data_IF_282188512798
#
_entry.id   IF_282188512798
#
_cell.length_a   1.000
_cell.length_b   1.000
_cell.length_c   1.000
_cell.angle_alpha   90.00
_cell.angle_beta   90.00
_cell.angle_gamma   90.00
#
_symmetry.space_group_name_H-M   'P 1'
#
loop_
_entity.id
_entity.type
_entity.pdbx_description
1 polymer ?
#
# COMPACT_ATOMS: atom_id res chain seq x y z
N UNK A 1 18.61 25.28 -22.28
CA UNK A 1 17.94 25.88 -20.55
C UNK A 1 17.35 24.79 -20.15
N UNK A 2 17.60 24.48 -18.94
CA UNK A 2 16.41 23.72 -17.85
C UNK A 2 15.78 24.45 -16.83
N UNK A 3 14.61 24.24 -16.53
CA UNK A 3 14.07 25.02 -14.80
C UNK A 3 13.66 23.79 -14.32
N UNK A 4 14.13 23.73 -12.98
CA UNK A 4 13.69 22.97 -11.90
C UNK A 4 11.90 23.22 -11.58
N UNK A 5 11.37 22.03 -11.00
CA UNK A 5 9.98 22.10 -10.09
C UNK A 5 10.03 23.50 -9.40
N UNK A 6 11.32 24.50 -9.14
CA UNK A 6 11.16 25.63 -8.10
C UNK A 6 11.49 26.81 -8.81
N UNK A 7 11.29 26.30 -10.27
CA UNK A 7 11.81 28.05 -10.87
C UNK A 7 13.10 27.95 -11.58
N UNK A 8 14.35 27.61 -10.28
CA UNK A 8 15.51 27.67 -10.84
C UNK A 8 15.66 27.45 -12.33
N UNK A 9 16.56 28.17 -13.21
CA UNK A 9 17.27 27.68 -14.30
C UNK A 9 18.59 27.73 -14.79
N UNK A 10 18.91 26.85 -14.91
CA UNK A 10 20.48 26.18 -15.09
C UNK A 10 20.90 25.93 -16.72
N UNK A 11 21.66 26.90 -16.94
CA UNK A 11 22.13 26.13 -18.39
C UNK A 11 22.97 24.97 -18.85
N UNK A 12 22.32 23.96 -19.52
CA UNK A 12 22.58 22.95 -19.81
C UNK A 12 22.32 22.19 -21.15
N UNK A 13 23.74 21.83 -21.93
CA UNK A 13 23.65 21.24 -23.23
C UNK A 13 23.38 19.79 -23.18
N UNK A 14 22.13 19.65 -23.33
CA UNK A 14 21.67 18.37 -23.39
C UNK A 14 21.79 17.51 -24.69
N UNK A 15 22.69 18.29 -26.15
CA UNK A 15 22.18 17.45 -27.11
C UNK A 15 23.39 17.75 -27.53
N UNK A 16 24.64 18.38 -27.33
CA UNK A 16 26.44 18.33 -27.50
C UNK A 16 26.11 17.92 -28.89
N UNK A 17 27.24 19.02 -29.80
CA UNK A 17 27.80 18.13 -31.11
C UNK A 17 29.12 17.66 -31.51
N UNK A 18 29.04 16.85 -29.82
CA UNK A 18 30.53 15.69 -30.00
C UNK A 18 30.15 14.53 -29.42
N UNK A 19 28.90 13.69 -29.16
CA UNK A 19 28.46 12.68 -28.99
C UNK A 19 29.15 12.23 -27.45
N UNK A 20 28.62 13.57 -26.38
CA UNK A 20 29.22 13.65 -24.98
C UNK A 20 28.26 13.92 -24.60
N UNK A 21 27.05 14.06 -25.22
CA UNK A 21 25.61 14.97 -24.61
C UNK A 21 25.35 14.78 -23.30
N UNK A 22 25.42 15.31 -22.53
CA UNK A 22 24.61 15.28 -21.39
C UNK A 22 23.41 14.12 -20.85
N UNK A 23 22.64 13.90 -22.16
CA UNK A 23 21.45 12.75 -22.26
C UNK A 23 21.96 11.48 -22.64
N UNK A 24 22.82 11.49 -23.64
CA UNK A 24 23.66 10.42 -23.57
C UNK A 24 24.58 9.72 -22.58
N UNK A 25 25.08 10.43 -22.32
CA UNK A 25 25.72 9.86 -20.22
C UNK A 25 25.08 9.92 -19.69
N UNK A 26 23.93 10.42 -19.38
CA UNK A 26 22.87 10.25 -18.72
C UNK A 26 21.64 8.56 -18.86
N UNK A 27 21.84 8.55 -20.37
CA UNK A 27 21.22 6.89 -20.78
C UNK A 27 22.26 6.01 -20.14
N UNK A 28 23.59 6.31 -20.76
CA UNK A 28 24.98 5.29 -20.50
C UNK A 28 24.50 5.30 -18.96
N UNK A 29 24.38 5.64 -18.06
CA UNK A 29 25.21 5.59 -16.75
C UNK A 29 24.17 4.17 -16.61
N UNK A 30 23.31 3.66 -17.01
CA UNK A 30 22.67 2.67 -15.87
C UNK A 30 22.07 2.75 -15.14
N UNK A 31 21.41 3.82 -14.73
CA UNK A 31 21.03 4.09 -13.25
C UNK A 31 19.41 4.86 -13.74
N UNK A 32 18.10 4.21 -12.81
CA UNK A 32 16.97 4.77 -12.95
C UNK A 32 17.07 6.38 -12.48
N UNK A 33 17.26 6.88 -12.09
CA UNK A 33 17.54 8.30 -11.69
C UNK A 33 19.27 9.03 -11.88
N UNK A 34 19.12 9.34 -13.61
CA UNK A 34 20.58 9.99 -13.73
C UNK A 34 20.79 11.36 -14.00
N UNK A 35 21.61 11.93 -13.18
CA UNK A 35 21.90 13.72 -12.60
C UNK A 35 21.90 14.20 -14.08
N UNK A 36 21.43 15.09 -14.73
CA UNK A 36 21.85 16.33 -16.00
C UNK A 36 22.55 17.04 -15.47
N UNK A 37 23.75 17.58 -16.24
CA UNK A 37 24.17 18.76 -16.07
C UNK A 37 24.82 19.15 -14.70
N UNK A 38 25.02 17.90 -13.55
CA UNK A 38 25.69 18.55 -12.09
C UNK A 38 24.29 19.38 -11.26
N UNK A 39 22.95 19.10 -12.47
CA UNK A 39 21.99 20.02 -11.80
C UNK A 39 20.71 19.31 -10.98
N UNK A 40 19.70 19.32 -10.22
CA UNK A 40 18.76 18.93 -9.34
C UNK A 40 17.51 18.44 -10.35
N UNK A 41 17.93 17.99 -12.15
CA UNK A 41 17.25 17.34 -12.80
C UNK A 41 17.81 16.01 -13.07
N UNK A 42 16.46 15.15 -13.67
CA UNK A 42 17.15 13.63 -13.74
C UNK A 42 16.77 13.06 -14.90
N UNK A 43 17.17 12.88 -15.58
CA UNK A 43 16.91 11.61 -16.49
C UNK A 43 16.41 10.39 -16.18
N UNK A 44 14.94 9.81 -16.19
CA UNK A 44 14.65 8.69 -15.95
C UNK A 44 15.11 7.90 -16.76
N UNK A 45 15.86 6.38 -16.69
CA UNK A 45 16.28 5.77 -17.53
C UNK A 45 15.40 4.12 -17.26
N UNK A 46 14.63 3.71 -18.30
CA UNK A 46 14.01 2.19 -18.16
C UNK A 46 15.19 1.07 -17.50
N UNK A 47 14.94 0.45 -15.92
CA UNK A 47 15.77 -0.12 -15.64
C UNK A 47 14.97 -1.23 -15.17
N UNK A 48 15.94 -3.05 -15.06
CA UNK A 48 14.51 -3.96 -14.53
C UNK A 48 14.30 -3.86 -13.13
N UNK A 49 13.37 -3.99 -12.41
CA UNK A 49 13.33 -3.89 -10.89
C UNK A 49 14.06 -5.32 -10.57
N UNK A 50 13.81 -5.25 -8.98
CA UNK A 50 14.16 -6.54 -8.39
C UNK A 50 13.10 -7.28 -8.53
N UNK A 51 13.31 -8.89 -8.64
CA UNK A 51 12.33 -9.82 -7.91
C UNK A 51 12.96 -10.61 -7.74
N UNK A 52 12.40 -11.14 -6.18
CA UNK A 52 12.96 -12.42 -5.20
C UNK A 52 12.56 -13.72 -6.20
N UNK A 53 13.82 -14.88 -6.47
CA UNK A 53 13.94 -15.94 -6.78
C UNK A 53 12.51 -16.55 -6.42
N UNK A 54 12.08 -16.63 -5.69
CA UNK A 54 10.13 -17.25 -5.61
C UNK A 54 9.77 -16.70 -6.50
N UNK A 55 9.22 -15.41 -6.52
CA UNK A 55 8.17 -14.17 -7.51
C UNK A 55 8.94 -15.21 -8.97
N UNK A 56 10.55 -14.96 -9.12
CA UNK A 56 10.85 -15.58 -10.95
C UNK A 56 10.16 -16.91 -10.65
N UNK A 57 10.29 -17.54 -9.53
CA UNK A 57 10.03 -19.22 -10.18
C UNK A 57 8.17 -19.13 -10.06
N UNK A 58 7.82 -18.64 -9.53
CA UNK A 58 6.08 -18.49 -9.10
C UNK A 58 5.50 -17.88 -10.45
N UNK A 59 6.17 -17.27 -11.14
CA UNK A 59 5.82 -16.44 -12.59
C UNK A 59 5.89 -17.26 -13.64
N UNK A 60 7.27 -17.72 -13.41
CA UNK A 60 7.80 -18.59 -14.50
C UNK A 60 6.89 -19.89 -14.86
N UNK A 61 6.51 -20.30 -13.54
CA UNK A 61 5.42 -21.94 -13.33
C UNK A 61 4.04 -21.44 -13.76
N UNK A 62 3.80 -20.18 -13.87
CA UNK A 62 2.20 -19.98 -14.00
C UNK A 62 2.59 -19.15 -15.70
N UNK A 63 3.25 -18.96 -16.28
CA UNK A 63 3.00 -18.60 -17.54
C UNK A 63 3.97 -19.54 -18.48
N UNK A 64 4.61 -20.60 -17.59
CA UNK A 64 5.32 -21.49 -19.14
C UNK A 64 4.47 -22.66 -18.74
N UNK A 65 4.16 -23.33 -17.85
CA UNK A 65 3.49 -24.55 -17.63
C UNK A 65 2.44 -24.47 -17.34
N UNK A 66 1.82 -26.08 -18.45
CA UNK A 66 -0.01 -25.97 -18.23
C UNK A 66 -0.21 -26.57 -17.26
N UNK A 67 -1.14 -25.93 -16.27
CA UNK A 67 -2.07 -26.12 -15.15
C UNK A 67 -1.18 -25.16 -13.97
N UNK A 68 -0.04 -24.10 -14.61
CA UNK A 68 0.32 -23.25 -13.10
C UNK A 68 -0.15 -22.64 -12.75
N UNK A 69 -1.12 -22.35 -12.82
CA UNK A 69 -1.76 -21.53 -12.44
C UNK A 69 -2.80 -22.50 -11.26
N UNK A 70 -2.90 -23.90 -11.54
CA UNK A 70 -3.30 -24.95 -10.40
C UNK A 70 -2.35 -25.25 -9.54
N UNK A 71 -1.13 -25.55 -9.86
CA UNK A 71 -0.27 -25.25 -8.79
C UNK A 71 0.01 -24.76 -8.18
N UNK A 72 0.00 -23.39 -8.80
CA UNK A 72 0.31 -22.03 -7.95
C UNK A 72 -0.80 -22.25 -6.67
N UNK A 73 -2.18 -22.42 -7.26
CA UNK A 73 -3.01 -22.08 -5.77
C UNK A 73 -2.79 -23.23 -5.39
N UNK A 74 -2.65 -24.56 -5.52
CA UNK A 74 -2.05 -25.79 -4.51
C UNK A 74 -1.35 -25.47 -3.43
N UNK A 75 0.06 -24.85 -4.23
CA UNK A 75 0.78 -23.75 -3.08
C UNK A 75 0.72 -22.78 -2.33
N UNK A 76 -0.46 -22.21 -2.94
CA UNK A 76 -1.19 -21.01 -1.86
C UNK A 76 -1.85 -21.62 -0.59
N UNK A 77 -2.20 -22.58 -1.19
CA UNK A 77 -3.24 -23.32 -0.16
C UNK A 77 -2.41 -23.98 0.98
N UNK A 78 -1.27 -24.54 0.57
CA UNK A 78 -0.59 -25.17 1.67
C UNK A 78 0.99 -24.58 2.05
N UNK A 79 1.34 -23.54 1.51
CA UNK A 79 2.38 -22.94 1.65
C UNK A 79 2.27 -21.33 2.56
N UNK A 80 1.12 -20.64 2.25
CA UNK A 80 0.81 -19.36 2.74
C UNK A 80 -0.32 -19.23 3.52
N UNK A 81 -0.90 -20.33 3.91
CA UNK A 81 -2.22 -20.11 4.63
C UNK A 81 -1.66 -20.50 6.14
N UNK A 82 -1.97 -19.35 7.18
CA UNK A 82 -1.41 -19.08 8.71
C UNK A 82 0.11 -19.26 8.71
N UNK A 83 0.82 -18.98 7.25
CA UNK A 83 2.83 -19.47 7.68
C UNK A 83 3.17 -17.87 7.87
N UNK A 84 2.39 -16.79 8.40
CA UNK A 84 2.86 -15.61 9.29
C UNK A 84 1.85 -15.07 10.17
N UNK A 85 1.51 -16.18 10.62
CA UNK A 85 0.15 -15.90 12.27
C UNK A 85 1.15 -15.77 12.85
N UNK A 86 1.15 -14.25 13.48
CA UNK A 86 0.86 -14.20 15.05
C UNK A 86 0.26 -14.09 16.16
N UNK A 87 0.40 -14.87 16.87
CA UNK A 87 -0.72 -14.88 18.17
C UNK A 87 0.30 -14.20 19.45
N UNK A 88 -0.91 -13.27 20.24
CA UNK A 88 -0.51 -12.74 21.47
C UNK A 88 -0.54 -13.98 22.49
N UNK A 89 0.66 -14.10 23.25
CA UNK A 89 1.00 -14.78 24.39
C UNK A 89 1.11 -13.42 25.83
N UNK A 90 -0.22 -13.16 25.73
CA UNK A 90 -0.54 -12.25 26.50
C UNK A 90 -1.04 -12.82 28.54
N UNK A 91 -0.42 -12.17 28.99
CA UNK A 91 -1.04 -12.15 31.02
C UNK A 91 -1.49 -10.66 30.81
N UNK A 92 -2.75 -10.61 31.70
CA UNK A 92 -3.35 -9.67 31.69
C UNK A 92 -2.54 -8.39 33.14
N UNK A 93 -2.63 -7.78 32.96
CA UNK A 93 -2.99 -6.93 33.84
C UNK A 93 -3.61 -4.66 33.29
N UNK A 94 -4.38 -5.33 33.81
CA UNK A 94 -5.24 -3.64 33.39
C UNK A 94 -4.90 -2.67 33.63
N UNK A 95 -4.78 -1.65 32.62
CA UNK A 95 -4.54 -0.03 32.77
C UNK A 95 -5.67 0.77 32.26
N UNK A 96 -5.48 1.55 32.98
CA UNK A 96 -6.35 3.09 31.76
C UNK A 96 -6.03 3.12 30.71
N UNK A 97 -6.98 3.29 29.77
CA UNK A 97 -6.48 3.46 28.24
C UNK A 97 -6.08 5.28 28.20
N UNK A 98 -5.07 5.71 28.15
CA UNK A 98 -5.09 7.00 28.01
C UNK A 98 -5.04 7.22 26.46
N UNK A 99 -5.86 8.22 25.67
CA UNK A 99 -6.33 8.61 25.03
C UNK A 99 -5.06 9.58 24.52
N UNK A 100 -4.15 9.34 22.99
CA UNK A 100 -3.57 10.22 22.69
C UNK A 100 -4.48 11.42 22.08
N UNK A 101 -4.16 12.40 22.74
CA UNK A 101 -5.29 14.16 22.27
C UNK A 101 -4.82 14.44 20.50
N UNK A 102 -3.64 14.44 20.36
CA UNK A 102 -3.24 14.41 18.94
C UNK A 102 -3.43 13.06 17.77
N UNK A 103 -3.40 11.83 18.59
CA UNK A 103 -4.09 10.72 17.76
C UNK A 103 -5.00 10.35 16.82
N UNK A 104 -5.16 9.37 16.65
CA UNK A 104 -6.18 8.51 16.14
C UNK A 104 -7.29 8.15 17.13
N UNK A 105 -8.67 8.12 17.00
CA UNK A 105 -9.21 7.31 17.85
C UNK A 105 -8.91 5.70 18.36
N UNK A 106 -8.93 5.59 19.93
CA UNK A 106 -8.16 4.36 19.79
C UNK A 106 -9.64 3.65 19.65
N UNK A 107 -9.19 1.71 19.79
CA UNK A 107 -10.49 0.97 18.65
C UNK A 107 -11.17 0.56 19.94
N UNK A 108 -12.69 0.49 19.39
CA UNK A 108 -13.80 -0.07 19.73
C UNK A 108 -13.42 -1.38 20.71
N UNK A 109 -13.24 -1.56 21.57
CA UNK A 109 -12.99 -2.97 22.56
C UNK A 109 -14.62 -3.30 23.16
N UNK A 110 -14.12 -4.41 23.54
CA UNK A 110 -15.05 -5.19 24.59
C UNK A 110 -14.59 -4.72 25.95
N UNK A 111 -15.59 -4.27 26.24
CA UNK A 111 -15.41 -3.41 28.01
C UNK A 111 -14.14 -4.75 28.37
N UNK A 112 -14.88 -5.54 29.09
CA UNK A 112 -14.33 -6.61 28.94
C UNK A 112 -12.27 -6.90 28.98
N UNK A 113 -12.03 -6.70 27.98
CA UNK A 113 -10.95 -6.55 27.62
C UNK A 113 -10.16 -5.49 27.26
N UNK A 114 -10.67 -4.69 27.59
CA UNK A 114 -9.97 -2.96 27.14
C UNK A 114 -8.61 -3.20 28.82
N UNK A 115 -7.41 -2.13 28.03
CA UNK A 115 -6.12 -2.31 29.13
C UNK A 115 -5.73 -4.13 29.15
N UNK A 116 -6.09 -4.89 28.02
CA UNK A 116 -5.71 -6.32 27.93
C UNK A 116 -4.17 -5.82 27.39
N UNK A 117 -3.31 -6.61 27.75
CA UNK A 117 -1.70 -6.32 27.00
C UNK A 117 -2.06 -7.57 25.89
N UNK A 118 -1.13 -6.85 24.77
CA UNK A 118 -1.36 -8.03 23.54
C UNK A 118 0.14 -7.89 23.38
N UNK A 119 1.23 -8.65 23.45
CA UNK A 119 2.69 -9.02 23.02
C UNK A 119 3.15 -8.66 21.44
N UNK A 120 3.79 -7.21 21.33
CA UNK A 120 3.81 -7.10 20.00
C UNK A 120 5.16 -7.24 19.54
N UNK A 121 5.59 -8.33 19.70
CA UNK A 121 7.40 -8.51 19.81
C UNK A 121 8.02 -8.47 17.98
N UNK A 122 7.26 -8.60 17.14
CA UNK A 122 7.05 -8.55 15.79
C UNK A 122 7.68 -7.50 15.55
N UNK A 123 6.30 -6.17 16.30
CA UNK A 123 6.65 -4.78 16.02
C UNK A 123 8.01 -4.10 15.39
N UNK A 124 8.77 -3.86 14.77
CA UNK A 124 10.39 -2.85 14.57
C UNK A 124 9.87 -1.70 14.95
N UNK A 125 8.89 -0.62 14.97
CA UNK A 125 8.83 0.59 15.32
C UNK A 125 9.13 0.55 16.31
N UNK A 126 9.70 1.77 17.45
CA UNK A 126 10.54 2.29 18.25
C UNK A 126 8.96 3.02 18.53
N UNK A 127 8.92 3.22 20.11
CA UNK A 127 7.74 4.45 20.51
C UNK A 127 8.07 4.95 21.79
N UNK A 128 7.64 5.89 22.02
CA UNK A 128 7.62 6.93 23.23
C UNK A 128 7.84 5.80 24.47
N UNK A 129 8.43 5.92 25.66
CA UNK A 129 8.52 5.11 26.21
C UNK A 129 8.95 3.42 26.44
N UNK A 130 9.30 3.02 25.30
CA UNK A 130 10.01 2.14 25.03
C UNK A 130 9.56 0.84 24.90
N UNK A 131 7.86 0.55 25.31
CA UNK A 131 7.18 -0.21 25.36
C UNK A 131 6.50 -1.10 24.55
N UNK A 132 7.52 -1.08 23.43
CA UNK A 132 6.50 -2.36 22.53
C UNK A 132 6.33 -3.73 22.41
N UNK A 133 7.06 -4.40 23.03
CA UNK A 133 6.78 -5.60 24.01
C UNK A 133 5.78 -5.90 24.65
N UNK A 134 4.80 -5.01 25.48
CA UNK A 134 3.56 -4.87 26.12
C UNK A 134 2.84 -3.44 25.77
N UNK A 135 2.24 -3.69 24.49
CA UNK A 135 1.11 -3.30 24.67
C UNK A 135 0.01 -3.44 24.66
N UNK A 136 -1.35 -2.42 24.96
CA UNK A 136 -2.60 -2.69 25.33
C UNK A 136 -3.04 -2.38 23.90
N UNK A 137 -3.77 -3.49 23.66
CA UNK A 137 -4.59 -4.07 22.46
C UNK A 137 -5.66 -2.24 21.77
N UNK A 138 -5.49 -2.39 20.99
CA UNK A 138 -6.30 -1.17 20.54
C UNK A 138 -6.12 0.35 20.54
N UNK A 139 -4.94 0.50 21.71
CA UNK A 139 -4.55 2.15 21.72
C UNK A 139 -3.29 2.17 20.82
N UNK A 140 -3.15 3.48 20.55
CA UNK A 140 -2.31 3.85 19.75
C UNK A 140 -0.69 4.52 20.28
N UNK A 141 0.12 4.32 19.93
CA UNK A 141 1.45 5.05 20.83
C UNK A 141 2.13 5.51 20.01
N UNK A 142 2.97 6.98 20.18
CA UNK A 142 3.60 7.75 19.21
C UNK A 142 4.91 6.97 18.93
N UNK A 143 4.92 6.91 17.45
CA UNK A 143 6.73 6.57 17.31
C UNK A 143 7.62 7.56 17.82
N UNK A 144 8.39 7.15 18.39
CA UNK A 144 9.80 8.41 19.16
C UNK A 144 10.70 8.78 18.32
N UNK A 145 10.27 8.60 16.69
CA UNK A 145 12.13 9.52 16.30
C UNK A 145 10.82 10.11 15.01
N UNK A 146 9.98 9.90 15.13
CA UNK A 146 8.52 10.36 13.67
C UNK A 146 7.27 10.61 14.43
N UNK A 147 7.15 12.51 14.59
CA UNK A 147 6.62 13.50 15.11
C UNK A 147 5.40 13.52 13.84
N UNK A 148 3.92 13.22 14.49
CA UNK A 148 2.58 12.79 13.37
C UNK A 148 2.52 11.14 13.15
N UNK A 149 3.03 10.40 13.67
CA UNK A 149 2.99 8.67 13.06
C UNK A 149 2.95 7.67 14.59
N UNK A 150 1.89 7.23 14.33
CA UNK A 150 1.48 6.37 15.81
C UNK A 150 1.18 4.86 14.96
N UNK A 151 1.35 4.10 16.29
CA UNK A 151 1.70 2.60 15.87
C UNK A 151 0.56 1.65 16.77
N UNK A 152 -0.23 1.15 16.56
CA UNK A 152 -0.95 0.18 17.26
C UNK A 152 -1.19 -1.24 17.10
N UNK A 153 -1.29 -2.21 18.02
CA UNK A 153 -1.67 -3.24 18.01
C UNK A 153 -3.03 -4.16 18.33
N UNK A 154 -3.49 -4.89 17.40
CA UNK A 154 -5.10 -5.63 17.97
C UNK A 154 -5.20 -6.84 17.56
N UNK A 155 -5.86 -7.91 18.53
CA UNK A 155 -6.49 -9.01 17.90
C UNK A 155 -7.92 -8.96 17.99
N UNK A 156 -8.78 -9.51 16.71
CA UNK A 156 -10.10 -9.06 16.58
C UNK A 156 -11.28 -9.49 17.66
N UNK A 157 -10.34 -10.80 18.66
CA UNK A 157 -11.47 -10.82 19.80
C UNK A 157 -11.41 -9.62 20.57
N UNK A 158 -10.42 -8.79 20.92
CA UNK A 158 -10.66 -7.86 21.62
C UNK A 158 -11.35 -6.97 21.39
N UNK A 159 -12.30 -7.04 19.80
CA UNK A 159 -12.84 -6.23 19.71
C UNK A 159 -14.67 -6.28 20.04
N UNK A 160 -15.07 -4.66 20.11
CA UNK A 160 -16.31 -4.95 20.76
C UNK A 160 -17.74 -5.86 19.86
N UNK A 161 -18.59 -6.92 20.89
CA UNK A 161 -19.20 -7.71 19.85
C UNK A 161 -20.09 -6.85 18.91
N UNK A 162 -20.64 -5.75 19.09
CA UNK A 162 -21.99 -5.18 18.25
C UNK A 162 -21.21 -4.92 16.46
N UNK A 163 -19.35 -4.71 16.31
CA UNK A 163 -18.92 -4.66 15.59
C UNK A 163 -19.00 -5.98 14.43
N UNK A 164 -18.42 -7.16 15.58
CA UNK A 164 -18.42 -8.60 15.20
C UNK A 164 -19.05 -9.02 14.52
N UNK A 165 -20.62 -8.74 14.87
CA UNK A 165 -21.88 -9.13 14.55
C UNK A 165 -22.70 -8.08 13.45
N UNK A 166 -22.16 -6.92 13.87
CA UNK A 166 -22.85 -6.37 12.31
C UNK A 166 -22.82 -6.61 10.81
N UNK A 167 -23.85 -6.37 10.08
CA UNK A 167 -24.23 -6.67 9.09
C UNK A 167 -24.05 -8.15 8.17
N UNK A 168 -24.49 -9.28 9.42
CA UNK A 168 -24.34 -10.15 9.34
C UNK A 168 -25.22 -10.84 8.37
N UNK A 169 -26.30 -10.08 6.90
CA UNK A 169 -26.70 -10.33 6.21
C UNK A 169 -25.48 -10.65 5.11
N UNK A 170 -24.53 -9.94 5.31
CA UNK A 170 -23.85 -9.96 3.89
C UNK A 170 -21.85 -10.46 4.27
N UNK A 171 -21.83 -9.58 5.63
CA UNK A 171 -20.45 -10.36 6.25
C UNK A 171 -20.74 -11.35 7.46
N UNK A 172 -19.55 -12.52 6.86
CA UNK A 172 -19.34 -13.60 7.80
C UNK A 172 -18.69 -13.39 9.18
N UNK A 173 -19.03 -14.64 9.91
CA UNK A 173 -18.47 -14.47 11.03
C UNK A 173 -16.48 -14.66 11.10
N UNK A 174 -16.22 -14.54 12.09
CA UNK A 174 -14.47 -14.89 12.28
C UNK A 174 -14.20 -16.61 12.71
N UNK A 175 -13.32 -16.98 12.15
CA UNK A 175 -12.91 -18.09 12.99
C UNK A 175 -12.07 -17.72 14.15
N UNK A 176 -11.97 -19.31 14.60
CA UNK A 176 -11.24 -19.22 16.14
C UNK A 176 -9.41 -18.41 15.85
N UNK A 177 -9.19 -19.14 14.39
CA UNK A 177 -7.68 -18.80 13.98
C UNK A 177 -7.42 -16.79 13.74
N UNK A 178 -8.56 -16.03 13.38
CA UNK A 178 -8.62 -15.13 12.76
C UNK A 178 -8.90 -14.21 14.08
N UNK A 179 -10.06 -14.86 15.31
CA UNK A 179 -10.36 -14.05 16.48
C UNK A 179 -8.84 -13.94 16.94
N UNK A 180 -7.89 -14.63 17.08
CA UNK A 180 -6.65 -14.62 17.64
C UNK A 180 -4.94 -14.03 16.72
N UNK A 181 -5.44 -13.56 15.59
CA UNK A 181 -4.27 -13.50 14.62
C UNK A 181 -3.98 -11.47 15.18
N UNK A 182 -3.00 -11.38 15.05
CA UNK A 182 -2.46 -10.12 15.64
C UNK A 182 -2.85 -9.08 14.01
N UNK A 183 -2.80 -8.06 14.25
CA UNK A 183 -2.96 -7.06 13.32
C UNK A 183 -1.90 -5.72 13.89
N UNK A 184 -1.38 -5.27 12.97
CA UNK A 184 -0.29 -3.93 13.53
C UNK A 184 -0.63 -2.87 12.76
N UNK A 185 -0.72 -2.13 12.87
CA UNK A 185 -1.11 -0.89 12.55
C UNK A 185 0.13 0.33 12.92
N UNK A 186 -0.36 1.71 11.60
CA UNK A 186 0.91 2.73 12.15
C UNK A 186 -0.01 3.77 10.99
N UNK A 187 -0.33 4.65 11.23
CA UNK A 187 -1.11 5.37 11.30
C UNK A 187 -0.57 6.91 11.09
N UNK A 188 -0.69 7.70 10.12
CA UNK A 188 0.15 8.59 9.18
C UNK A 188 -1.14 10.29 9.38
N UNK A 189 -0.58 11.43 10.58
CA UNK A 189 -1.23 12.15 10.38
C UNK A 189 -1.39 13.28 8.45
N UNK A 190 -2.35 13.11 7.90
CA UNK A 190 -1.90 13.52 7.03
C UNK A 190 -1.90 14.94 6.35
N UNK A 191 -2.31 15.85 7.58
CA UNK A 191 -1.93 17.47 7.97
C UNK A 191 -0.21 17.51 7.49
N UNK A 192 0.10 16.62 8.14
CA UNK A 192 2.36 16.79 8.60
C UNK A 192 2.82 15.99 7.37
N UNK A 193 2.15 15.32 6.74
CA UNK A 193 2.75 14.82 5.45
C UNK A 193 2.37 14.69 4.24
N UNK A 194 2.89 14.68 2.86
CA UNK A 194 2.33 14.66 1.20
C UNK A 194 2.76 13.12 1.39
N UNK A 195 1.64 12.57 0.92
CA UNK A 195 1.21 11.37 0.49
C UNK A 195 2.02 11.49 -1.40
N UNK A 196 2.87 10.81 -1.70
CA UNK A 196 3.00 9.88 -3.14
C UNK A 196 2.65 8.53 -3.72
N UNK A 197 2.92 8.58 -4.67
CA UNK A 197 2.57 7.10 -5.52
C UNK A 197 3.83 6.76 -6.16
N UNK A 198 4.54 5.70 -6.17
CA UNK A 198 5.17 5.72 -7.78
C UNK A 198 5.14 4.19 -8.20
N UNK A 199 5.37 3.85 -9.56
CA UNK A 199 5.02 2.81 -10.18
C UNK A 199 5.75 1.99 -10.59
N UNK A 200 6.17 0.56 -10.28
CA UNK A 200 7.20 -0.36 -10.35
C UNK A 200 7.40 -0.42 -11.51
N UNK A 201 8.84 -1.73 -12.05
CA UNK A 201 9.30 -1.77 -13.60
C UNK A 201 8.40 -2.61 -14.01
N UNK A 202 7.60 -3.63 -13.33
CA UNK A 202 6.82 -4.44 -13.80
C UNK A 202 5.41 -3.55 -14.95
N UNK A 203 5.07 -2.15 -14.62
CA UNK A 203 4.29 -1.27 -15.48
C UNK A 203 5.16 0.05 -16.06
N UNK A 204 4.05 0.41 -17.12
CA UNK A 204 3.21 -0.55 -17.31
C UNK A 204 3.25 -1.37 -18.59
N UNK A 205 2.75 -2.23 -18.93
CA UNK A 205 2.68 -3.55 -19.63
C UNK A 205 1.59 -3.69 -21.13
N UNK A 206 2.05 -4.05 -22.14
CA UNK A 206 1.22 -4.40 -23.72
C UNK A 206 0.75 -5.09 -23.01
N UNK A 207 -0.54 -5.68 -23.99
CA UNK A 207 -1.27 -6.97 -23.29
C UNK A 207 -2.33 -7.39 -22.21
N UNK A 208 -3.10 -8.20 -22.23
CA UNK A 208 -3.90 -8.82 -21.16
C UNK A 208 -3.10 -9.64 -20.35
N UNK A 209 -3.97 -9.36 -19.13
CA UNK A 209 -3.77 -10.23 -18.07
C UNK A 209 -3.66 -11.54 -18.02
N UNK A 210 -2.74 -12.75 -17.78
CA UNK A 210 -3.44 -13.81 -18.22
C UNK A 210 -4.74 -14.79 -17.38
N UNK A 211 -5.35 -14.03 -16.41
CA UNK A 211 -6.22 -14.11 -15.45
C UNK A 211 -7.47 -13.39 -15.90
N UNK A 212 -7.12 -13.07 -16.96
CA UNK A 212 -8.96 -12.37 -17.78
C UNK A 212 -8.94 -13.04 -18.90
N UNK A 213 -10.58 -13.42 -18.48
CA UNK A 213 -10.85 -14.50 -19.50
C UNK A 213 -11.18 -13.67 -21.25
N UNK A 214 -10.63 -14.72 -22.42
CA UNK A 214 -11.24 -13.86 -23.17
C UNK A 214 -12.21 -13.06 -23.51
N UNK A 215 -13.26 -14.13 -23.49
CA UNK A 215 -14.55 -13.53 -23.58
C UNK A 215 -15.32 -11.89 -22.95
N UNK A 216 -14.20 -11.60 -21.66
CA UNK A 216 -14.55 -10.27 -21.22
C UNK A 216 -13.38 -9.04 -21.62
N UNK A 217 -12.54 -9.76 -22.03
CA UNK A 217 -11.69 -8.72 -23.17
C UNK A 217 -12.15 -7.39 -24.20
N UNK A 218 -11.85 -6.36 -23.93
CA UNK A 218 -12.35 -5.73 -25.21
C UNK A 218 -11.33 -6.00 -26.25
N UNK A 219 -12.00 -6.57 -27.37
CA UNK A 219 -10.82 -6.65 -28.35
C UNK A 219 -10.43 -5.66 -29.46
N UNK A 220 -11.12 -4.36 -29.25
CA UNK A 220 -10.77 -3.16 -29.72
C UNK A 220 -9.59 -2.44 -28.70
N UNK A 221 -8.56 -2.89 -27.71
CA UNK A 221 -8.05 -2.54 -27.41
C UNK A 221 -6.71 -3.69 -26.92
N UNK A 222 -5.54 -3.22 -27.09
CA UNK A 222 -4.03 -4.09 -26.94
C UNK A 222 -4.22 -4.60 -25.70
N UNK A 223 -4.84 -4.17 -24.58
CA UNK A 223 -4.29 -4.41 -23.29
C UNK A 223 -5.05 -2.99 -22.52
N UNK A 224 -5.49 -2.90 -21.08
CA UNK A 224 -5.97 -2.19 -20.40
C UNK A 224 -4.94 -1.40 -19.79
N UNK A 225 -3.67 -1.16 -20.11
CA UNK A 225 -2.44 -0.20 -19.98
C UNK A 225 -2.91 1.05 -21.19
N UNK A 226 -3.44 2.13 -20.16
CA UNK A 226 -3.59 3.28 -20.69
C UNK A 226 -2.74 4.05 -21.97
N UNK A 227 -2.76 4.23 -23.14
CA UNK A 227 -1.78 4.76 -24.59
C UNK A 227 -2.86 6.00 -24.20
N UNK A 228 -3.39 6.60 -23.41
CA UNK A 228 -3.95 7.87 -24.02
C UNK A 228 -3.82 9.14 -23.42
N UNK A 229 -2.40 8.68 -23.21
CA UNK A 229 -1.34 10.23 -22.90
C UNK A 229 0.25 10.26 -23.68
N UNK A 230 0.24 11.44 -24.52
CA UNK A 230 1.48 11.90 -25.14
C UNK A 230 2.68 12.08 -24.51
N UNK A 231 2.15 11.81 -22.84
CA UNK A 231 3.36 12.78 -21.56
C UNK A 231 3.63 11.16 -20.84
N UNK A 232 4.72 10.37 -21.64
CA UNK A 232 4.70 9.32 -21.12
C UNK A 232 5.40 9.37 -19.87
N UNK A 233 5.78 8.33 -18.50
CA UNK A 233 6.66 8.28 -17.51
C UNK A 233 7.47 7.11 -17.74
N UNK A 234 8.64 6.87 -17.30
CA UNK A 234 9.43 5.79 -17.06
C UNK A 234 9.10 5.43 -16.14
N UNK A 235 8.79 4.11 -15.66
CA UNK A 235 9.00 3.76 -14.47
C UNK A 235 10.15 3.28 -14.08
N UNK A 236 10.28 4.07 -12.53
CA UNK A 236 12.30 3.62 -12.45
C UNK A 236 12.18 2.47 -10.75
N UNK A 237 10.72 1.99 -9.81
CA UNK A 237 10.18 1.52 -9.31
C UNK A 237 11.36 1.98 -7.88
N UNK A 238 11.57 3.03 -7.92
CA UNK A 238 12.39 3.86 -6.85
C UNK A 238 11.80 5.63 -6.30
N UNK A 239 11.88 5.61 -5.26
CA UNK A 239 11.54 7.32 -4.50
C UNK A 239 13.07 7.90 -5.23
N UNK A 240 12.43 9.14 -5.77
CA UNK A 240 12.97 10.33 -6.82
C UNK A 240 14.17 10.69 -5.51
N UNK A 241 15.06 10.43 -6.46
CA UNK A 241 16.52 11.60 -5.49
C UNK A 241 16.01 12.87 -4.57
N UNK A 242 15.41 13.74 -5.49
CA UNK A 242 15.13 14.99 -4.64
C UNK A 242 14.01 14.94 -3.83
N UNK A 243 13.26 13.82 -3.47
CA UNK A 243 12.34 13.57 -2.22
C UNK A 243 13.36 12.84 -1.27
N UNK A 244 14.19 12.15 -1.57
CA UNK A 244 14.33 11.05 -0.80
C UNK A 244 14.86 11.57 0.39
N UNK A 245 15.29 12.86 0.96
CA UNK A 245 16.16 13.21 2.57
C UNK A 245 14.33 13.24 3.03
N UNK A 246 13.26 13.71 2.57
CA UNK A 246 12.15 13.84 3.50
C UNK A 246 11.54 12.96 3.36
N UNK A 247 11.81 11.34 3.28
CA UNK A 247 10.75 10.32 2.76
C UNK A 247 10.66 9.65 4.55
N UNK A 248 9.41 9.65 5.05
CA UNK A 248 9.02 9.75 6.27
C UNK A 248 9.11 8.17 6.03
N UNK A 249 7.86 7.30 5.48
CA UNK A 249 7.50 5.95 5.15
C UNK A 249 7.21 5.55 4.10
N UNK A 250 7.72 4.27 3.88
CA UNK A 250 7.29 3.90 2.51
C UNK A 250 6.44 2.30 2.44
N UNK A 251 5.19 2.36 1.68
CA UNK A 251 4.55 0.85 1.63
C UNK A 251 4.62 0.49 0.35
N UNK A 252 4.34 -0.89 0.13
CA UNK A 252 3.93 -1.65 -1.17
C UNK A 252 2.33 -1.29 -1.43
N UNK A 253 1.94 -0.78 -2.60
CA UNK A 253 1.02 -0.28 -3.16
C UNK A 253 -0.31 -1.24 -3.75
N UNK A 254 -0.10 -2.35 -3.71
CA UNK A 254 -0.96 -2.82 -3.62
C UNK A 254 -0.85 -4.36 -5.36
N UNK A 255 -2.01 -5.23 -4.96
CA UNK A 255 -1.56 -6.34 -6.10
C UNK A 255 -0.68 -5.82 -7.21
N UNK A 256 -0.10 -6.77 -8.02
CA UNK A 256 0.34 -6.56 -9.41
C UNK A 256 -0.21 -6.65 -10.30
N UNK A 257 -0.08 -6.22 -11.39
CA UNK A 257 -1.28 -5.80 -12.42
C UNK A 257 -1.74 -7.24 -12.91
N UNK A 258 -0.76 -7.89 -12.91
CA UNK A 258 -1.40 -9.41 -13.19
C UNK A 258 -2.41 -10.11 -12.65
N UNK A 259 -2.35 -10.04 -11.36
CA UNK A 259 -2.91 -10.29 -9.93
C UNK A 259 -4.23 -9.03 -9.80
N UNK A 260 -4.17 -7.91 -10.11
CA UNK A 260 -5.10 -7.06 -10.54
C UNK A 260 -6.43 -7.21 -11.29
N UNK A 261 -6.25 -8.10 -12.35
CA UNK A 261 -7.48 -8.18 -13.08
C UNK A 261 -8.23 -8.66 -12.65
N UNK A 262 -9.78 -8.53 -12.95
CA UNK A 262 -11.04 -9.23 -12.71
C UNK A 262 -11.34 -10.68 -13.57
N UNK A 263 -11.25 -11.53 -13.22
CA UNK A 263 -11.35 -12.77 -13.79
C UNK A 263 -12.53 -13.24 -14.38
N UNK A 264 -13.05 -13.41 -13.51
CA UNK A 264 -14.95 -13.45 -14.08
C UNK A 264 -16.03 -12.84 -13.44
N UNK A 265 -17.18 -13.05 -13.71
CA UNK A 265 -18.22 -12.11 -13.04
C UNK A 265 -18.95 -10.82 -13.16
N UNK A 266 -19.42 -9.90 -12.70
CA UNK A 266 -20.31 -9.07 -12.91
C UNK A 266 -19.02 -7.79 -13.45
N UNK A 267 -17.82 -7.80 -12.54
CA UNK A 267 -17.15 -6.54 -12.35
C UNK A 267 -16.07 -7.10 -13.58
N UNK A 268 -15.67 -7.99 -13.45
CA UNK A 268 -14.45 -8.63 -14.87
C UNK A 268 -15.70 -7.88 -16.34
N UNK A 269 -16.84 -8.25 -16.29
CA UNK A 269 -17.98 -7.42 -17.13
C UNK A 269 -17.72 -6.36 -17.52
N UNK A 270 -17.93 -5.73 -16.12
CA UNK A 270 -18.51 -4.10 -16.26
C UNK A 270 -17.03 -3.61 -16.74
N UNK A 271 -16.18 -3.90 -16.17
CA UNK A 271 -14.40 -3.26 -16.02
C UNK A 271 -13.69 -3.93 -17.73
N UNK A 272 -14.39 -4.77 -18.52
CA UNK A 272 -14.23 -5.30 -19.86
C UNK A 272 -13.03 -6.19 -19.51
N UNK A 273 -12.52 -6.89 -18.08
CA UNK A 273 -11.68 -7.99 -18.51
C UNK A 273 -10.22 -6.58 -17.72
N UNK A 274 -10.35 -5.17 -17.74
CA UNK A 274 -9.40 -4.24 -17.21
C UNK A 274 -8.79 -5.06 -16.20
N UNK A 275 -7.60 -4.46 -15.26
CA UNK A 275 -6.85 -4.02 -14.16
C UNK A 275 -6.97 -2.91 -13.45
N UNK A 276 -6.80 -2.89 -12.73
CA UNK A 276 -6.64 -1.69 -11.46
C UNK A 276 -6.05 -0.33 -12.36
N UNK A 277 -6.41 0.80 -11.95
CA UNK A 277 -5.91 1.82 -12.66
C UNK A 277 -4.40 2.98 -12.45
N UNK A 278 -3.86 3.34 -12.99
CA UNK A 278 -2.65 3.67 -11.94
C UNK A 278 -2.60 5.53 -12.78
N UNK A 279 -2.32 6.55 -12.27
CA UNK A 279 -1.76 7.65 -11.96
C UNK A 279 -0.43 7.72 -11.28
N UNK A 280 0.60 8.42 -12.07
CA UNK A 280 1.52 8.87 -11.14
C UNK A 280 1.83 10.20 -12.32
N UNK A 281 1.94 11.12 -11.28
CA UNK A 281 2.41 12.92 -11.37
C UNK A 281 1.57 13.64 -12.72
N UNK A 282 0.38 12.57 -12.45
CA UNK A 282 -1.08 13.25 -13.89
C UNK A 282 -0.50 12.92 -14.64
N UNK A 283 0.13 11.48 -14.94
CA UNK A 283 0.33 10.67 -16.20
C UNK A 283 -1.09 9.69 -15.96
N UNK A 284 -1.48 9.02 -16.68
CA UNK A 284 -2.72 8.23 -16.43
C UNK A 284 -1.62 6.64 -17.14
N UNK A 285 -1.76 6.04 -16.28
CA UNK A 285 -0.65 4.88 -17.11
C UNK A 285 -1.65 3.72 -17.34
N UNK A 286 -2.99 3.32 -16.35
CA UNK A 286 -4.17 2.62 -16.66
C UNK A 286 -4.91 3.43 -15.96
N UNK A 287 -6.14 3.07 -16.82
CA UNK A 287 -7.55 3.98 -16.41
C UNK A 287 -7.83 3.67 -15.25
N UNK A 288 -8.75 4.25 -14.42
CA UNK A 288 -9.21 4.21 -12.95
C UNK A 288 -10.81 3.43 -13.88
N UNK A 289 -10.96 2.66 -13.29
CA UNK A 289 -12.38 1.81 -13.39
C UNK A 289 -13.50 2.36 -12.27
N UNK A 290 -14.69 1.99 -12.67
CA UNK A 290 -15.45 2.65 -11.72
C UNK A 290 -15.87 1.24 -10.78
N UNK A 291 -16.55 1.52 -9.64
CA UNK A 291 -16.76 0.82 -8.73
C UNK A 291 -15.73 0.01 -7.83
N UNK A 292 -13.92 0.67 -8.48
CA UNK A 292 -13.34 0.28 -7.42
C UNK A 292 -12.42 1.45 -6.28
N UNK A 293 -12.13 0.74 -5.18
CA UNK A 293 -11.42 1.07 -4.07
C UNK A 293 -10.24 1.60 -4.64
N UNK A 294 -10.23 3.42 -4.38
CA UNK A 294 -9.00 4.03 -5.04
C UNK A 294 -8.58 5.00 -4.42
N UNK A 295 -7.29 5.23 -3.93
CA UNK A 295 -6.81 6.41 -3.39
C UNK A 295 -6.38 7.16 -4.24
N UNK A 296 -6.82 8.59 -4.01
CA UNK A 296 -6.47 9.54 -4.50
C UNK A 296 -5.95 10.82 -4.07
N UNK A 297 -4.40 11.62 -4.75
CA UNK A 297 -4.12 12.62 -4.53
C UNK A 297 -4.25 13.12 -5.93
N UNK A 298 -4.81 14.57 -5.41
CA UNK A 298 -4.98 15.95 -6.33
C UNK A 298 -4.14 16.77 -6.05
N UNK A 299 -3.24 17.61 -7.39
CA UNK A 299 -2.47 18.13 -7.55
C UNK A 299 -2.50 19.54 -6.23
N UNK A 300 -3.71 19.59 -5.56
CA UNK A 300 -3.99 20.84 -4.53
C UNK A 300 -3.42 20.16 -3.14
N UNK A 301 -3.03 18.73 -3.31
CA UNK A 301 -2.45 17.81 -1.95
C UNK A 301 -3.60 17.22 -1.03
N UNK A 302 -5.01 17.55 -1.61
CA UNK A 302 -5.69 16.65 -0.92
C UNK A 302 -5.31 15.45 -1.40
N UNK A 303 -5.67 14.73 -0.33
CA UNK A 303 -6.17 12.96 -0.25
C UNK A 303 -7.73 12.83 -0.25
N UNK A 304 -7.61 12.01 -0.92
CA UNK A 304 -9.13 11.34 -0.94
C UNK A 304 -9.29 9.66 -1.33
N UNK A 305 -10.42 9.46 -0.59
CA UNK A 305 -10.00 7.59 -0.64
C UNK A 305 -11.28 7.27 -0.67
N UNK A 306 -11.95 7.14 -1.72
CA UNK A 306 -13.42 6.63 -2.21
C UNK A 306 -13.55 5.24 -3.47
N UNK A 307 -14.40 4.82 -3.42
CA UNK A 307 -14.78 4.03 -4.28
C UNK A 307 -15.19 5.17 -5.90
N UNK A 308 -14.33 4.72 -6.47
CA UNK A 308 -14.10 5.66 -7.84
C UNK A 308 -15.50 5.37 -8.61
N UNK A 309 -16.03 6.78 -9.17
CA UNK A 309 -17.24 6.56 -10.08
C UNK A 309 -17.12 6.84 -11.50
N UNK A 310 -17.60 6.68 -12.01
CA UNK A 310 -17.77 6.86 -13.85
C UNK A 310 -17.90 8.59 -13.78
N UNK A 311 -18.83 9.46 -12.76
CA UNK A 311 -18.62 11.03 -13.09
C UNK A 311 -17.38 11.47 -12.10
N UNK A 312 -16.74 10.27 -11.23
CA UNK A 312 -15.19 10.88 -11.24
C UNK A 312 -14.52 11.16 -12.10
N UNK A 313 -14.47 10.74 -13.38
CA UNK A 313 -14.00 11.14 -14.66
C UNK A 313 -13.22 12.31 -15.35
N UNK A 314 -14.08 12.93 -15.12
CA UNK A 314 -14.35 14.85 -14.94
C UNK A 314 -13.20 15.07 -13.82
N UNK A 315 -12.95 14.77 -12.95
CA UNK A 315 -11.71 15.31 -12.24
C UNK A 315 -10.71 14.32 -12.52
N UNK A 316 -10.31 13.77 -13.18
CA UNK A 316 -9.08 13.05 -13.89
C UNK A 316 -7.98 14.43 -13.92
N UNK A 317 -8.10 15.17 -14.82
CA UNK A 317 -7.29 16.13 -14.81
C UNK A 317 -6.94 17.13 -13.32
N UNK A 318 -7.04 16.54 -12.31
CA UNK A 318 -7.26 17.35 -11.27
C UNK A 318 -5.93 16.36 -10.49
N UNK A 319 -6.52 15.33 -10.95
CA UNK A 319 -5.52 13.79 -10.24
C UNK A 319 -3.71 14.16 -10.00
N UNK A 320 -3.22 13.43 -9.34
CA UNK A 320 -1.65 13.99 -9.05
C UNK A 320 -1.34 12.75 -8.98
N UNK A 321 -1.74 11.56 -7.88
CA UNK A 321 -1.60 10.73 -7.86
C UNK A 321 -3.00 9.56 -7.73
N UNK A 322 -2.85 8.50 -7.99
CA UNK A 322 -4.01 7.32 -8.35
C UNK A 322 -3.70 6.28 -7.97
N UNK A 323 -4.10 5.42 -7.60
CA UNK A 323 -3.63 4.14 -7.07
C UNK A 323 -5.18 3.36 -6.67
N UNK A 324 -5.64 1.75 -7.70
CA UNK A 324 -7.05 1.43 -7.52
C UNK A 324 -6.34 -0.21 -6.62
N UNK A 325 -7.19 -0.60 -5.75
CA UNK A 325 -7.21 -2.08 -5.51
C UNK A 325 -8.02 -2.58 -5.16
N UNK A 326 -8.53 -3.29 -5.47
CA UNK A 326 -10.26 -4.03 -5.48
C UNK A 326 -11.57 -3.86 -5.30
N UNK A 327 -12.53 -4.05 -4.61
CA UNK A 327 -13.21 -3.51 -4.16
C UNK A 327 -13.42 -2.57 -2.35
N UNK A 328 -13.45 -2.02 -2.17
CA UNK A 328 -13.91 -1.61 -0.93
C UNK A 328 -13.84 -2.56 0.21
N UNK A 329 -12.90 -2.70 0.85
CA UNK A 329 -13.13 -3.49 2.56
C UNK A 329 -14.27 -3.03 3.49
N UNK A 330 -13.89 -1.68 3.66
CA UNK A 330 -14.76 -0.80 4.49
C UNK A 330 -15.37 0.35 3.13
N UNK A 331 -16.45 0.48 2.61
CA UNK A 331 -17.60 2.01 2.22
C UNK A 331 -17.70 2.59 2.85
N UNK A 332 -17.52 3.61 2.54
CA UNK A 332 -19.01 5.39 3.54
C UNK A 332 -20.22 4.97 2.88
N UNK A 333 -21.18 4.76 4.52
CA UNK A 333 -22.44 4.99 4.10
C UNK A 333 -22.60 6.08 4.13
N UNK A 334 -23.28 6.97 3.49
CA UNK A 334 -24.09 8.04 3.74
C UNK A 334 -25.10 8.46 4.13
N UNK A 335 -26.05 7.56 5.01
CA UNK A 335 -26.97 7.81 5.59
C UNK A 335 -26.29 7.51 6.93
N UNK A 336 -25.97 6.32 7.22
CA UNK A 336 -25.26 6.62 8.67
C UNK A 336 -24.58 7.15 8.83
N UNK A 337 -23.40 7.86 7.70
CA UNK A 337 -22.31 9.00 7.95
C UNK A 337 -21.07 8.51 8.27
N UNK A 338 -20.84 6.83 7.97
CA UNK A 338 -19.62 6.13 8.86
C UNK A 338 -19.41 4.85 7.92
N UNK A 339 -18.08 4.07 7.84
CA UNK A 339 -17.75 3.54 7.42
C UNK A 339 -18.08 2.61 7.82
N UNK A 340 -18.88 1.09 6.85
CA UNK A 340 -19.61 0.34 6.95
C UNK A 340 -18.66 -1.55 6.02
N UNK A 341 -18.79 -2.27 6.34
CA UNK A 341 -18.43 -3.55 5.31
C UNK A 341 -18.61 -3.59 3.89
N UNK A 342 -17.87 -3.25 3.13
CA UNK A 342 -17.81 -3.15 2.03
C UNK A 342 -18.60 -4.45 1.40
N UNK A 343 -19.89 -4.52 0.83
CA UNK A 343 -20.72 -5.28 0.19
C UNK A 343 -20.40 -6.84 -0.24
N UNK A 344 -19.13 -6.57 -0.79
CA UNK A 344 -18.34 -7.83 -1.22
C UNK A 344 -16.80 -8.10 -0.47
N UNK A 345 -16.78 -7.66 0.98
CA UNK A 345 -16.06 -8.45 1.72
C UNK A 345 -15.84 -9.99 1.94
N UNK A 346 -17.26 -10.09 1.85
CA UNK A 346 -17.02 -12.18 2.43
C UNK A 346 -17.39 -12.59 0.88
N UNK A 347 -17.79 -12.08 -0.06
CA UNK A 347 -17.22 -12.74 -1.40
C UNK A 347 -16.54 -12.37 -2.44
N UNK A 348 -15.72 -13.69 -2.43
CA UNK A 348 -14.19 -13.39 -2.95
C UNK A 348 -14.14 -13.34 -3.95
N UNK A 349 -15.24 -14.19 -5.04
CA UNK A 349 -15.41 -14.36 -6.16
C UNK A 349 -15.62 -13.07 -6.86
N UNK A 350 -16.43 -11.87 -6.31
CA UNK A 350 -16.84 -10.75 -6.87
C UNK A 350 -15.80 -10.03 -6.03
N UNK A 351 -14.83 -9.64 -5.17
CA UNK A 351 -14.13 -8.56 -4.66
C UNK A 351 -12.63 -8.79 -5.16
N UNK A 352 -12.04 -9.90 -5.66
CA UNK A 352 -10.90 -10.22 -6.53
C UNK A 352 -9.78 -9.65 -5.60
N UNK A 353 -9.74 -10.48 -4.36
CA UNK A 353 -9.09 -10.34 -3.39
C UNK A 353 -7.98 -11.68 -4.23
N UNK A 354 -6.85 -11.24 -4.99
CA UNK A 354 -5.70 -11.98 -5.57
C UNK A 354 -5.97 -13.30 -6.12
N UNK A 355 -7.17 -13.88 -6.29
CA UNK A 355 -7.66 -14.94 -7.23
C UNK A 355 -7.95 -16.00 -6.59
N UNK A 356 -7.82 -15.62 -4.89
CA UNK A 356 -8.66 -16.91 -4.12
C UNK A 356 -9.93 -16.81 -4.06
N UNK A 357 -10.25 -18.36 -4.22
CA UNK A 357 -11.69 -18.72 -4.40
C UNK A 357 -11.86 -19.00 -3.16
N UNK A 358 -11.48 -19.65 -2.33
CA UNK A 358 -11.50 -20.21 -1.36
C UNK A 358 -11.99 -18.96 -0.22
N UNK A 359 -13.17 -19.05 0.53
CA UNK A 359 -13.52 -17.84 1.46
C UNK A 359 -13.17 -18.10 2.59
N UNK A 360 -12.47 -19.26 3.15
CA UNK A 360 -11.85 -19.63 4.59
C UNK A 360 -10.34 -18.47 4.12
N UNK A 361 -9.90 -18.90 3.15
CA UNK A 361 -8.58 -19.11 2.99
C UNK A 361 -8.04 -17.61 4.19
N UNK A 362 -7.61 -17.57 4.82
CA UNK A 362 -6.31 -16.83 6.00
C UNK A 362 -5.13 -16.87 5.17
N UNK A 363 -4.98 -15.71 5.00
CA UNK A 363 -3.38 -15.34 5.04
C UNK A 363 -2.88 -13.98 5.33
N UNK A 364 -1.49 -14.03 5.35
CA UNK A 364 -0.77 -12.11 5.39
C UNK A 364 -1.43 -11.61 4.26
N UNK A 365 -1.47 -10.58 4.72
CA UNK A 365 -2.31 -9.22 4.06
C UNK A 365 -2.69 -7.81 4.64
N UNK A 366 -1.77 -7.21 3.60
CA UNK A 366 -1.73 -5.50 3.62
C UNK A 366 -3.47 -4.90 3.76
N UNK A 367 -3.84 -3.70 3.75
CA UNK A 367 -4.69 -2.84 3.97
C UNK A 367 -4.12 -1.51 4.19
N UNK A 368 -5.07 -0.32 3.67
CA UNK A 368 -5.15 0.82 3.92
C UNK A 368 -6.62 1.59 4.79
N UNK A 369 -6.58 2.42 5.34
CA UNK A 369 -7.89 2.88 5.44
C UNK A 369 -7.69 4.56 5.63
N UNK A 370 -8.76 5.22 5.90
CA UNK A 370 -8.95 6.73 6.31
C UNK A 370 -10.18 6.52 7.47
N UNK A 371 -9.29 7.40 8.55
CA UNK A 371 -9.70 7.77 9.98
C UNK A 371 -9.63 9.30 9.79
N UNK A 372 -10.86 9.68 10.73
CA UNK A 372 -11.11 11.13 10.97
C UNK A 372 -11.17 10.99 12.51
N UNK A 373 -11.08 12.25 13.22
CA UNK A 373 -10.81 12.49 14.35
C UNK A 373 -11.00 14.15 14.89
N UNK A 374 -12.10 14.72 14.48
CA UNK A 374 -12.22 16.28 14.77
C UNK A 374 -11.68 16.67 13.00
N UNK A 375 -11.47 17.62 13.20
CA UNK A 375 -10.38 17.82 11.88
C UNK A 375 -9.42 16.91 11.09
N UNK A 376 -8.87 16.41 11.76
CA UNK A 376 -7.59 15.52 11.64
C UNK A 376 -7.80 14.36 11.22
N UNK A 377 -7.38 14.39 9.64
CA UNK A 377 -7.61 12.61 9.41
C UNK A 377 -5.97 11.93 9.46
N UNK A 378 -6.18 10.47 9.37
CA UNK A 378 -5.20 9.95 9.46
C UNK A 378 -5.18 8.86 8.56
N UNK A 379 -4.37 8.50 7.56
CA UNK A 379 -4.12 7.07 6.86
C UNK A 379 -2.85 6.13 7.34
N UNK A 380 -4.00 5.36 8.01
CA UNK A 380 -3.94 4.00 8.74
C UNK A 380 -3.08 3.01 7.58
N UNK A 381 -1.78 2.37 7.80
CA UNK A 381 -1.57 0.84 6.88
C UNK A 381 -1.51 -0.36 7.98
N UNK A 382 -2.58 -0.66 7.77
CA UNK A 382 -2.54 -2.21 8.53
C UNK A 382 -2.06 -3.51 7.74
N UNK A 383 -0.80 -3.96 8.87
CA UNK A 383 -0.61 -5.67 8.26
C UNK A 383 -1.29 -6.99 9.26
N UNK A 384 -2.05 -7.43 8.92
CA UNK A 384 -2.84 -8.47 9.11
C UNK A 384 -2.10 -10.01 9.08
N UNK A 385 -1.38 -11.12 10.37
CA UNK A 385 -1.09 -11.48 9.96
C UNK A 385 -1.24 -12.73 9.26
N UNK A 386 -2.70 -13.09 9.78
CA UNK A 386 -3.67 -14.24 9.16
C UNK A 386 -4.56 -13.84 9.04
N UNK A 387 -5.16 -13.06 7.96
CA UNK A 387 -6.64 -12.82 7.82
C UNK A 387 -7.32 -13.21 6.41
N UNK A 388 -8.46 -13.19 6.79
CA UNK A 388 -9.43 -12.44 5.36
C UNK A 388 -9.90 -10.94 5.21
N UNK A 389 -10.40 -10.86 4.16
CA UNK A 389 -10.70 -9.76 4.08
C UNK A 389 -11.79 -9.11 5.18
N UNK A 390 -12.92 -10.18 5.60
CA UNK A 390 -13.76 -10.40 6.51
C UNK A 390 -12.99 -9.67 8.01
N UNK A 391 -12.39 -9.88 8.05
CA UNK A 391 -11.15 -10.00 9.18
C UNK A 391 -10.77 -8.51 9.46
N UNK A 392 -10.41 -7.89 8.22
CA UNK A 392 -9.33 -6.77 8.45
C UNK A 392 -10.45 -5.92 8.08
N UNK A 393 -11.83 -5.86 7.56
CA UNK A 393 -13.02 -4.96 7.59
C UNK A 393 -13.64 -5.10 9.36
N UNK A 394 -13.39 -6.05 9.80
CA UNK A 394 -13.69 -5.88 11.63
C UNK A 394 -12.68 -5.22 12.56
N UNK A 395 -11.01 -4.73 11.99
CA UNK A 395 -10.16 -4.49 12.63
C UNK A 395 -10.57 -2.90 11.97
N UNK A 396 -10.42 -2.41 10.77
CA UNK A 396 -10.81 -1.04 10.48
C UNK A 396 -11.97 -0.66 10.81
N UNK A 397 -13.08 -1.30 10.71
CA UNK A 397 -14.19 -0.41 12.40
C UNK A 397 -14.33 -0.43 13.15
N UNK A 398 -13.28 -1.45 14.28
CA UNK A 398 -12.87 -1.01 15.00
C UNK A 398 -12.48 0.06 15.43
N UNK A 399 -11.48 0.54 14.51
CA UNK A 399 -10.57 1.67 14.48
C UNK A 399 -11.32 3.10 13.82
N UNK A 400 -12.23 2.42 13.69
CA UNK A 400 -13.69 3.58 12.81
C UNK A 400 -12.90 4.44 11.68
N UNK A 401 -12.53 3.39 10.75
CA UNK A 401 -12.34 4.05 9.66
C UNK A 401 -13.67 4.29 8.72
N UNK A 402 -13.63 5.00 7.76
CA UNK A 402 -14.39 5.77 7.23
C UNK A 402 -14.35 5.09 5.91
N UNK A 403 -13.67 4.61 5.31
CA UNK A 403 -13.16 4.26 3.89
C UNK A 403 -11.86 3.00 3.64
N UNK A 404 -11.97 2.01 3.55
CA UNK A 404 -10.49 1.19 3.73
C UNK A 404 -10.37 0.39 1.85
N UNK A 405 -9.37 0.33 1.42
CA UNK A 405 -8.99 -0.74 0.85
C UNK A 405 -8.14 -2.08 1.29
N UNK A 406 -8.27 -3.28 0.63
CA UNK A 406 -7.16 -4.04 0.61
C UNK A 406 -5.68 -3.84 -0.12
N UNK A 407 -4.53 -4.10 0.14
CA UNK A 407 -3.49 -3.75 -0.74
C UNK A 407 -3.19 -5.09 -1.62
N UNK A 408 -1.66 -5.65 -0.72
CA UNK A 408 -1.51 -6.85 -1.31
C UNK A 408 -1.29 -8.05 0.17
N UNK A 409 -0.77 -9.31 -0.29
CA UNK A 409 -0.62 -10.95 0.25
C UNK A 409 0.15 -11.89 0.57
N UNK A 410 0.38 -12.39 1.33
CA UNK A 410 0.75 -13.91 1.37
C UNK A 410 2.13 -13.78 1.17
N UNK A 411 3.00 -12.47 1.15
CA UNK A 411 4.50 -12.70 1.74
C UNK A 411 5.15 -11.08 1.99
N UNK A 412 6.06 -11.28 3.09
CA UNK A 412 6.62 -9.79 3.76
C UNK A 412 7.09 -9.01 2.34
N UNK A 413 7.52 -9.22 1.57
CA UNK A 413 7.86 -8.36 0.34
C UNK A 413 6.12 -7.54 -0.77
N UNK A 414 5.51 -7.93 -0.05
CA UNK A 414 4.19 -7.71 -0.79
C UNK A 414 3.31 -6.86 0.29
N UNK A 415 3.80 -6.98 1.72
CA UNK A 415 3.13 -6.30 2.82
C UNK A 415 4.04 -5.61 3.71
N UNK A 416 5.13 -5.24 3.01
CA UNK A 416 6.38 -4.16 3.06
C UNK A 416 5.90 -2.92 3.50
N UNK A 417 6.28 -2.80 4.89
CA UNK A 417 6.09 -1.16 5.63
C UNK A 417 7.50 -0.93 6.34
N UNK A 418 7.96 0.42 5.93
CA UNK A 418 8.84 1.01 7.23
C UNK A 418 9.25 2.20 7.13
N UNK A 419 9.64 2.94 8.01
CA UNK A 419 9.55 3.97 8.53
C UNK A 419 11.26 4.93 8.70
N UNK A 420 10.95 5.78 7.77
CA UNK A 420 12.56 6.23 7.95
C UNK A 420 12.89 7.47 8.58
N UNK A 421 13.34 7.45 9.88
CA UNK A 421 13.53 8.40 10.91
C UNK A 421 14.73 9.37 10.40
N UNK A 422 14.32 10.71 10.50
CA UNK A 422 15.89 11.46 10.56
C UNK A 422 16.68 11.09 10.58
N UNK A 423 18.09 11.74 9.92
CA UNK A 423 19.02 11.31 10.00
C UNK A 423 19.76 12.15 11.22
N UNK A 424 20.34 11.70 12.43
CA UNK A 424 20.46 12.25 13.86
C UNK A 424 22.21 11.93 13.37
N UNK A 425 22.99 11.18 12.84
CA UNK A 425 24.24 11.02 11.64
C UNK A 425 24.17 9.75 11.06
N UNK A 426 25.77 9.89 10.47
CA UNK A 426 25.67 8.75 8.82
C UNK A 426 23.98 8.25 8.22
N UNK A 427 24.46 7.02 8.30
CA UNK A 427 22.77 6.36 7.12
C UNK A 427 21.63 6.41 8.09
N UNK A 428 20.49 6.47 7.34
CA UNK A 428 19.11 6.40 8.02
C UNK A 428 19.17 4.62 8.09
N UNK A 429 18.50 4.19 9.12
CA UNK A 429 18.21 3.03 9.17
C UNK A 429 16.90 2.95 9.62
N UNK A 430 16.06 2.11 8.23
CA UNK A 430 14.90 1.76 8.71
C UNK A 430 14.20 1.17 10.07
N UNK A 431 12.90 1.65 10.34
CA UNK A 431 12.40 0.62 11.15
C UNK A 431 11.27 -0.07 10.36
N UNK A 432 10.94 -1.45 11.01
CA UNK A 432 10.07 -2.25 9.82
C UNK A 432 8.92 -2.08 10.76
N UNK A 433 7.73 -1.72 10.25
CA UNK A 433 6.52 -2.23 10.84
C UNK A 433 6.43 -4.17 11.71
N UNK A 434 6.86 -4.60 11.23
CA UNK A 434 7.14 -6.31 11.22
C UNK A 434 8.67 -6.41 11.30
N UNK A 435 9.35 -7.03 12.19
CA UNK A 435 10.52 -7.25 12.37
C UNK A 435 11.56 -7.78 11.25
N UNK A 436 10.50 -8.64 10.85
CA UNK A 436 10.59 -9.97 9.67
C UNK A 436 11.17 -9.22 8.35
N UNK A 437 10.35 -7.75 8.22
CA UNK A 437 10.62 -7.29 6.35
C UNK A 437 12.05 -6.91 6.74
N UNK A 438 12.82 -6.84 7.62
CA UNK A 438 14.34 -5.98 7.44
C UNK A 438 15.14 -6.90 6.50
N UNK A 439 14.76 -8.41 6.33
CA UNK A 439 15.83 -9.28 5.49
C UNK A 439 15.51 -8.65 4.16
N UNK A 440 14.54 -7.71 3.96
CA UNK A 440 14.28 -7.03 2.40
C UNK A 440 15.53 -6.19 1.90
N UNK A 441 15.25 -5.27 3.30
CA UNK A 441 16.66 -4.28 3.30
C UNK A 441 18.29 -5.01 3.02
N UNK A 442 18.08 -6.49 3.66
CA UNK A 442 19.52 -6.65 3.81
C UNK A 442 20.12 -7.64 2.22
N UNK A 443 19.26 -7.95 1.99
CA UNK A 443 19.37 -8.29 0.33
C UNK A 443 20.90 -8.42 -0.42
N UNK A 444 21.49 -6.68 0.08
CA UNK A 444 22.77 -6.01 -0.48
C UNK A 444 23.60 -5.95 0.36
N UNK A 445 25.08 -5.78 -0.13
CA UNK A 445 25.64 -5.54 0.89
C UNK A 445 25.66 -4.08 1.65
N UNK A 446 25.41 -3.94 2.78
CA UNK A 446 25.53 -2.57 3.24
C UNK A 446 23.75 -2.53 3.92
N UNK A 447 23.16 -3.24 3.68
CA UNK A 447 21.80 -2.97 4.10
C UNK A 447 21.43 -2.10 3.12
N UNK A 448 20.87 -2.24 1.51
CA UNK A 448 20.17 -1.26 0.92
C UNK A 448 18.81 -1.01 1.10
N UNK A 449 18.24 0.02 1.86
CA UNK A 449 16.96 0.37 1.28
C UNK A 449 15.97 0.02 0.54
N UNK A 450 15.13 -0.98 0.56
CA UNK A 450 14.30 -1.01 -0.57
C UNK A 450 13.67 0.06 -1.06
N UNK A 451 12.97 0.21 -2.26
CA UNK A 451 12.48 1.71 -2.98
C UNK A 451 13.45 2.93 -2.81
N UNK A 452 14.54 2.52 -1.58
CA UNK A 452 15.69 3.70 -1.92
C UNK A 452 16.96 3.93 -2.22
N UNK A 453 17.15 2.25 -1.90
CA UNK A 453 18.37 1.94 -2.70
C UNK A 453 18.60 1.14 -3.96
N UNK A 454 17.60 0.80 -4.49
CA UNK A 454 17.43 -0.17 -5.54
C UNK A 454 15.73 -0.41 -5.93
N UNK A 455 16.12 -0.37 -7.06
CA UNK A 455 14.66 -0.42 -7.80
C UNK A 455 13.75 -1.60 -7.43
N UNK A 456 12.80 -2.02 -7.63
CA UNK A 456 11.34 -2.95 -7.15
C UNK A 456 10.72 -2.59 -8.45
N UNK A 457 10.16 -3.78 -8.57
CA UNK A 457 9.18 -4.54 -10.18
C UNK A 457 7.79 -3.84 -9.47
N UNK A 458 7.40 -3.82 -7.90
CA UNK A 458 6.19 -3.27 -7.48
C UNK A 458 6.12 -1.61 -7.38
N UNK A 459 4.83 -1.10 -7.18
CA UNK A 459 4.38 0.05 -7.15
C UNK A 459 4.62 -0.15 -5.69
N UNK A 460 4.26 1.19 -4.84
CA UNK A 460 4.59 1.69 -3.59
C UNK A 460 4.20 2.76 -3.53
N UNK A 461 3.41 3.36 -2.02
CA UNK A 461 3.49 4.96 -1.50
C UNK A 461 4.48 5.02 -0.58
N UNK A 462 4.50 6.51 -0.77
CA UNK A 462 5.40 6.95 0.04
C UNK A 462 5.52 8.26 0.84
N UNK A 463 5.72 8.22 1.71
CA UNK A 463 5.14 9.46 2.63
C UNK A 463 6.50 10.60 2.95
N UNK A 464 6.45 11.92 2.73
CA UNK A 464 7.62 12.61 2.93
C UNK A 464 6.98 13.74 4.08
N UNK A 465 7.92 14.53 4.58
CA UNK A 465 7.68 15.57 5.27
C UNK A 465 6.89 16.22 4.80
N UNK A 466 6.58 17.29 4.99
CA UNK A 466 5.76 18.90 4.37
C UNK A 466 7.19 19.61 4.47
N UNK A 467 7.10 20.99 3.71
CA UNK A 467 8.24 21.53 4.27
C UNK A 467 7.89 22.46 5.26
N UNK A 468 8.46 22.68 6.21
CA UNK A 468 8.06 24.06 7.53
C UNK A 468 8.02 25.15 6.57
N UNK A 469 6.94 25.55 6.45
CA UNK A 469 6.56 26.90 5.89
C UNK A 469 6.92 27.86 6.73
N UNK A 470 7.91 28.60 6.94
CA UNK A 470 8.24 29.57 7.89
C UNK A 470 9.80 30.16 8.02
N UNK A 471 10.86 29.41 7.53
CA UNK A 471 12.12 29.56 7.21
C UNK A 471 11.98 30.51 6.15
N UNK A 472 11.96 32.01 6.09
CA UNK A 472 12.76 32.18 5.15
C UNK A 472 13.10 34.02 6.23
#
# INVERSE_FOLDING_TARGET
MLTNANGEKQQCDLWGNSGKSAIYAARAANSPYAKLCDSELYLRNKIDGYKTTKEWVVEFLRSNVAGGETITTLVKETVYKDSFLIKSEGTASGGEIIDLPDGPDVAKLNPKLRGEPITAREMGISVEGGRVESMEAGRWYRSDKQGGVFVSAIEPRAIEDSILKSHASYVKGLDNVEMGAAAYLIAFDVGSFDLSFAVGTDHPAVGWSDRTLPEVRDSSLKGPDGFSTIAPITPTGLIPPYVADRVTGIFTGGFKRDHGAFHWGDLARQNRGSHYGFVENGVVLSELQPDLATLVVYKDGLVDFKTWKEADRETISRVRFARQNGVPIIDFDPVEKKGVPGRYVSNWTLGNWSGSQDRKFRSLRAGLCMAQRGSRKFLIYGYFSSMTPTGMARVFQAYNCSYAMHLDMNALEHTYMALYPPKTSGDRIPQHLVRGMKVLDERFKGNVPRYMGYPDNRDFFYFSRKPVTGAH
#
